data_IF_630642849883
#
_entry.id   IF_630642849883
#
_cell.length_a   1.000
_cell.length_b   1.000
_cell.length_c   1.000
_cell.angle_alpha   90.00
_cell.angle_beta   90.00
_cell.angle_gamma   90.00
#
_symmetry.space_group_name_H-M   'P 1'
#
loop_
_entity.id
_entity.type
_entity.pdbx_description
1 polymer ?
#
# COMPACT_ATOMS: atom_id res chain seq x y z
N UNK A 1 3.72 -7.40 -28.65
CA UNK A 1 4.47 -8.22 -29.30
C UNK A 1 4.26 -9.43 -28.43
N UNK A 2 3.33 -10.64 -28.68
CA UNK A 2 2.77 -11.42 -27.80
C UNK A 2 3.93 -12.41 -27.96
N UNK A 3 4.43 -13.16 -26.39
CA UNK A 3 5.27 -14.21 -25.90
C UNK A 3 4.05 -15.23 -25.65
N UNK A 4 3.69 -16.45 -26.50
CA UNK A 4 3.43 -17.47 -26.45
C UNK A 4 4.28 -18.07 -25.43
N UNK A 5 3.59 -18.77 -24.24
CA UNK A 5 4.05 -19.53 -23.65
C UNK A 5 4.91 -21.00 -24.20
N UNK A 6 5.90 -21.19 -23.70
CA UNK A 6 6.49 -22.22 -23.86
C UNK A 6 6.10 -23.48 -22.82
N UNK A 7 5.36 -24.03 -23.48
CA UNK A 7 5.04 -25.49 -22.73
C UNK A 7 6.05 -25.99 -22.37
N UNK A 8 6.90 -26.21 -20.97
CA UNK A 8 8.07 -26.83 -20.47
C UNK A 8 7.58 -27.21 -18.95
N UNK A 9 8.34 -28.44 -18.47
CA UNK A 9 7.94 -28.41 -16.85
C UNK A 9 8.15 -27.78 -15.78
N UNK A 10 7.52 -26.49 -15.08
CA UNK A 10 7.86 -25.83 -14.25
C UNK A 10 7.62 -24.31 -14.87
N UNK A 11 6.36 -23.66 -15.23
CA UNK A 11 5.89 -22.72 -15.18
C UNK A 11 6.10 -21.88 -14.69
N UNK A 12 7.76 -21.49 -14.59
CA UNK A 12 7.55 -20.04 -13.56
C UNK A 12 6.93 -18.66 -14.05
N UNK A 13 6.49 -18.64 -13.19
CA UNK A 13 4.89 -17.09 -13.31
C UNK A 13 5.90 -16.15 -12.85
N UNK A 14 6.67 -15.35 -14.16
CA UNK A 14 7.44 -14.24 -13.80
C UNK A 14 6.06 -13.12 -13.83
N UNK A 15 6.00 -12.33 -13.26
CA UNK A 15 5.16 -11.17 -13.33
C UNK A 15 6.49 -9.59 -13.00
N UNK A 16 6.24 -8.92 -13.50
CA UNK A 16 6.97 -7.42 -13.44
C UNK A 16 6.24 -6.20 -13.05
N UNK A 17 6.77 -5.32 -12.24
CA UNK A 17 6.07 -4.63 -11.88
C UNK A 17 6.64 -3.25 -12.85
N UNK A 18 5.83 -2.39 -13.64
CA UNK A 18 6.15 -1.69 -14.73
C UNK A 18 6.49 -0.18 -13.70
N UNK A 19 7.39 0.99 -14.59
CA UNK A 19 6.51 2.20 -14.05
C UNK A 19 5.30 2.61 -14.15
N UNK A 20 5.01 3.43 -12.90
CA UNK A 20 4.04 3.94 -12.79
C UNK A 20 2.61 3.16 -11.87
N UNK A 21 2.78 1.77 -12.06
CA UNK A 21 1.96 1.11 -11.84
C UNK A 21 1.21 1.46 -10.19
N UNK A 22 0.22 0.93 -10.58
CA UNK A 22 -0.39 1.79 -8.90
C UNK A 22 -1.34 0.15 -8.90
N UNK A 23 -0.85 -0.68 -8.56
CA UNK A 23 -1.34 -2.01 -8.12
C UNK A 23 -2.16 -2.30 -6.92
N UNK A 24 -3.40 -2.71 -7.11
CA UNK A 24 -4.13 -3.24 -5.64
C UNK A 24 -3.99 -4.49 -5.62
N UNK A 25 -3.55 -5.32 -5.00
CA UNK A 25 -3.92 -6.36 -4.53
C UNK A 25 -5.12 -7.41 -3.89
N UNK A 26 -5.71 -8.03 -4.38
CA UNK A 26 -7.00 -8.43 -3.85
C UNK A 26 -7.00 -10.13 -3.62
N UNK A 27 -7.61 -10.33 -2.14
CA UNK A 27 -7.71 -11.62 -1.80
C UNK A 27 -9.16 -12.13 -0.98
N UNK A 28 -9.36 -12.97 -0.99
CA UNK A 28 -10.50 -13.77 0.02
C UNK A 28 -9.48 -14.00 1.40
N UNK A 29 -8.35 -14.43 1.26
CA UNK A 29 -7.73 -14.28 2.42
C UNK A 29 -6.64 -13.06 2.90
N UNK A 30 -7.39 -12.04 3.50
CA UNK A 30 -6.56 -10.54 4.39
C UNK A 30 -5.17 -11.61 4.61
N UNK A 31 -5.06 -11.94 5.11
CA UNK A 31 -3.47 -12.87 5.72
C UNK A 31 -2.76 -13.14 4.69
N UNK A 32 -3.12 -13.33 3.19
CA UNK A 32 -2.56 -13.52 2.67
C UNK A 32 -1.39 -12.07 1.49
N UNK A 33 -2.33 -11.11 1.87
CA UNK A 33 -1.78 -9.78 1.36
C UNK A 33 -0.86 -9.46 2.43
N UNK A 34 -1.32 -9.10 3.44
CA UNK A 34 -0.51 -9.02 4.82
C UNK A 34 1.27 -9.71 4.52
N UNK A 35 0.96 -11.07 4.59
CA UNK A 35 2.42 -11.96 4.04
C UNK A 35 3.25 -12.10 3.00
N UNK A 36 2.22 -11.17 1.84
CA UNK A 36 2.93 -10.99 0.57
C UNK A 36 3.87 -9.56 0.81
N UNK A 37 3.19 -8.57 1.23
CA UNK A 37 3.70 -7.71 1.74
C UNK A 37 4.69 -7.65 2.68
N UNK A 38 4.76 -7.81 4.05
CA UNK A 38 5.63 -8.60 4.73
C UNK A 38 7.19 -9.50 3.76
N UNK A 39 6.86 -9.93 2.74
CA UNK A 39 7.62 -10.83 2.23
C UNK A 39 8.33 -10.07 1.45
N UNK A 40 8.03 -9.22 0.87
CA UNK A 40 8.29 -7.94 -0.44
C UNK A 40 8.87 -7.19 0.20
N UNK A 41 8.57 -7.25 1.52
CA UNK A 41 9.59 -5.74 2.56
C UNK A 41 10.82 -6.02 2.95
N UNK A 42 10.88 -7.81 3.17
CA UNK A 42 12.29 -8.79 3.97
C UNK A 42 11.80 -8.92 5.22
N UNK A 43 10.70 -8.87 5.67
CA UNK A 43 10.17 -8.79 6.47
C UNK A 43 10.32 -10.84 7.57
N UNK A 44 9.56 -11.19 6.32
CA UNK A 44 9.07 -12.93 6.05
C UNK A 44 9.43 -13.65 4.88
N UNK A 45 9.63 -14.80 5.31
CA UNK A 45 10.58 -15.12 3.96
C UNK A 45 9.86 -16.20 3.03
N UNK A 46 10.20 -16.58 1.97
CA UNK A 46 8.86 -16.68 1.07
C UNK A 46 9.36 -18.49 1.06
N UNK A 47 8.38 -19.19 1.18
CA UNK A 47 8.41 -20.85 1.17
C UNK A 47 8.89 -21.07 0.19
N UNK A 48 8.23 -20.35 -1.01
CA UNK A 48 8.69 -21.13 -2.53
C UNK A 48 9.19 -19.41 -2.95
N UNK A 49 9.13 -19.45 -4.33
CA UNK A 49 9.56 -18.12 -5.54
C UNK A 49 10.57 -17.35 -5.03
N UNK A 50 10.46 -16.02 -5.71
CA UNK A 50 11.63 -15.37 -5.07
C UNK A 50 11.52 -13.91 -6.30
N UNK A 51 11.20 -12.86 -5.73
CA UNK A 51 11.96 -11.61 -5.59
C UNK A 51 12.88 -10.74 -6.09
N UNK A 52 12.95 -9.54 -6.77
CA UNK A 52 13.89 -8.87 -7.00
C UNK A 52 13.33 -7.50 -6.76
N UNK A 53 14.08 -6.40 -5.93
CA UNK A 53 13.91 -5.10 -6.56
C UNK A 53 14.84 -4.55 -7.58
N UNK A 54 14.54 -3.43 -8.41
CA UNK A 54 15.51 -3.00 -9.66
C UNK A 54 16.74 -2.22 -8.42
N UNK A 55 17.68 -1.92 -9.31
CA UNK A 55 18.49 -1.28 -8.20
C UNK A 55 18.28 -0.07 -8.33
N UNK A 56 17.33 0.86 -8.53
CA UNK A 56 16.84 2.28 -8.15
C UNK A 56 15.53 2.51 -7.50
N UNK A 57 15.32 1.53 -6.92
CA UNK A 57 13.97 1.84 -6.60
C UNK A 57 14.33 1.21 -5.17
N UNK A 58 13.85 2.23 -4.35
CA UNK A 58 13.82 2.78 -2.85
C UNK A 58 12.39 2.70 -2.00
N UNK A 59 11.55 1.99 -1.13
CA UNK A 59 10.65 1.02 -0.73
C UNK A 59 10.36 2.00 0.65
N UNK A 60 8.77 2.64 0.48
CA UNK A 60 8.68 2.76 2.05
C UNK A 60 7.38 1.65 2.36
N UNK A 61 7.22 0.96 3.05
CA UNK A 61 6.55 0.36 3.85
C UNK A 61 5.46 0.88 5.12
N UNK A 62 4.06 0.63 4.72
CA UNK A 62 3.19 0.92 5.41
C UNK A 62 2.36 -0.31 6.06
N UNK A 63 3.09 -1.17 7.44
CA UNK A 63 2.65 -2.16 7.54
C UNK A 63 1.21 -1.86 8.32
N UNK A 64 0.00 -3.39 8.39
CA UNK A 64 -1.33 -3.37 8.90
C UNK A 64 -1.04 -3.07 10.54
N UNK A 65 0.05 -3.66 11.70
CA UNK A 65 -0.15 -3.19 12.28
C UNK A 65 1.22 -2.07 12.61
N UNK A 66 0.84 -0.96 13.00
CA UNK A 66 1.93 -0.15 13.69
C UNK A 66 2.49 0.37 14.86
N UNK A 67 2.12 -0.57 16.16
CA UNK A 67 1.77 0.03 17.13
C UNK A 67 3.04 0.01 17.80
N UNK A 68 4.23 -0.53 17.27
CA UNK A 68 5.58 -0.42 17.33
C UNK A 68 6.45 0.80 17.67
N UNK A 69 6.07 1.62 16.63
CA UNK A 69 6.30 3.39 16.37
C UNK A 69 5.67 4.17 17.17
N UNK A 70 4.73 3.71 18.03
CA UNK A 70 4.25 4.34 18.81
C UNK A 70 4.49 4.30 20.41
N UNK A 71 5.20 3.50 21.01
CA UNK A 71 5.63 3.14 22.03
C UNK A 71 7.00 4.12 23.07
N UNK A 72 6.06 5.33 22.69
CA UNK A 72 7.24 6.83 23.41
C UNK A 72 5.73 7.64 23.64
N UNK A 73 6.95 8.92 24.67
CA UNK A 73 5.90 9.58 25.60
C UNK A 73 5.97 11.05 24.61
N UNK A 74 7.21 11.04 23.73
CA UNK A 74 7.13 12.31 22.79
C UNK A 74 5.74 13.07 22.36
N UNK A 75 5.94 14.16 21.53
CA UNK A 75 5.06 14.46 21.24
C UNK A 75 5.05 14.16 19.72
N UNK A 76 3.75 14.58 19.02
CA UNK A 76 3.92 14.10 17.61
C UNK A 76 4.86 15.05 16.64
N UNK A 77 4.83 16.19 16.49
CA UNK A 77 6.09 16.87 16.21
C UNK A 77 7.59 16.48 15.85
N UNK A 78 7.81 15.67 16.90
CA UNK A 78 9.01 15.47 17.81
C UNK A 78 9.12 14.06 17.17
N UNK A 79 7.60 13.54 17.09
CA UNK A 79 8.32 11.81 16.99
C UNK A 79 8.19 11.95 14.85
N UNK A 80 7.51 12.92 14.53
CA UNK A 80 7.51 12.68 12.86
C UNK A 80 9.47 13.61 12.82
N UNK A 81 10.03 14.70 13.27
CA UNK A 81 11.51 14.67 13.28
C UNK A 81 12.66 13.87 13.52
N UNK A 82 11.75 12.64 13.96
CA UNK A 82 13.43 11.31 14.39
C UNK A 82 13.54 10.75 12.94
N UNK A 83 12.04 10.89 11.76
CA UNK A 83 12.11 10.36 10.70
C UNK A 83 12.67 11.22 8.91
N UNK A 84 12.61 12.35 9.56
CA UNK A 84 12.67 13.56 8.63
C UNK A 84 14.50 13.60 8.72
N UNK A 85 14.73 13.68 6.97
CA UNK A 85 16.47 14.91 7.23
C UNK A 85 16.46 15.91 7.46
N UNK A 86 15.13 16.72 6.98
CA UNK A 86 15.12 18.21 7.26
C UNK A 86 14.24 18.39 8.65
N UNK A 87 14.68 19.03 9.63
CA UNK A 87 14.44 19.15 10.59
C UNK A 87 13.56 20.76 11.24
N UNK A 88 13.26 21.05 9.97
CA UNK A 88 12.42 22.28 10.00
C UNK A 88 10.80 22.19 10.49
N UNK A 89 10.52 22.96 11.77
CA UNK A 89 9.32 22.56 11.93
C UNK A 89 8.41 23.46 11.07
N UNK A 90 8.64 24.10 10.24
CA UNK A 90 7.38 24.53 9.10
C UNK A 90 7.06 23.43 8.02
N UNK A 91 8.26 22.43 7.60
CA UNK A 91 8.44 21.61 6.99
C UNK A 91 7.59 20.26 7.48
N UNK A 92 8.17 20.02 8.88
CA UNK A 92 7.50 19.23 9.66
C UNK A 92 5.44 19.31 9.48
N UNK A 93 5.53 20.59 10.12
CA UNK A 93 3.84 20.80 10.10
C UNK A 93 3.28 21.21 9.00
N UNK A 94 3.96 21.23 7.83
CA UNK A 94 3.63 20.94 6.36
C UNK A 94 2.87 19.86 6.15
N UNK A 95 3.49 18.38 6.40
CA UNK A 95 3.28 17.20 5.89
C UNK A 95 2.32 16.62 6.85
N UNK A 96 2.55 16.98 8.32
CA UNK A 96 0.83 16.73 9.19
C UNK A 96 -0.26 17.31 8.74
N UNK A 97 -0.09 18.68 8.61
CA UNK A 97 -1.07 19.86 8.02
C UNK A 97 -1.72 19.06 6.72
N UNK A 98 -1.32 18.44 5.75
CA UNK A 98 -1.54 17.56 4.81
C UNK A 98 -2.77 16.43 5.21
N UNK A 99 -2.32 15.73 6.71
CA UNK A 99 -2.98 14.73 6.42
C UNK A 99 -3.72 15.22 8.26
N UNK A 100 -4.67 16.39 8.07
CA UNK A 100 -5.17 17.52 8.74
C UNK A 100 -4.58 17.40 10.13
N UNK A 101 -3.80 17.44 10.96
CA UNK A 101 -3.54 17.69 11.86
C UNK A 101 -3.68 19.21 11.96
N UNK A 102 -4.18 19.68 13.36
CA UNK A 102 -4.15 20.96 13.67
C UNK A 102 -2.93 20.94 14.54
N UNK A 103 -2.97 22.42 14.84
CA UNK A 103 -1.74 23.30 15.80
C UNK A 103 -1.85 22.72 16.97
N UNK A 104 -2.75 22.05 17.67
CA UNK A 104 -2.87 21.77 19.14
C UNK A 104 -2.75 20.48 18.91
N UNK A 105 -3.08 19.12 17.94
CA UNK A 105 -2.75 17.93 17.71
C UNK A 105 -1.23 17.88 17.78
N UNK A 106 -0.64 18.73 17.32
CA UNK A 106 1.19 18.48 17.36
C UNK A 106 1.86 18.51 18.45
N UNK A 107 1.26 18.92 19.47
CA UNK A 107 1.74 18.97 21.23
C UNK A 107 1.23 17.77 21.68
N UNK A 108 0.31 16.50 20.95
CA UNK A 108 -0.14 15.89 21.65
C UNK A 108 0.86 14.34 21.75
N UNK A 109 1.54 13.46 22.68
CA UNK A 109 1.78 12.28 23.10
C UNK A 109 1.72 11.31 22.32
N UNK A 110 2.05 10.81 21.70
CA UNK A 110 2.16 9.79 20.03
C UNK A 110 1.87 8.79 21.01
N UNK A 111 1.52 8.22 22.20
CA UNK A 111 1.65 7.30 22.86
C UNK A 111 -0.51 7.07 23.42
N UNK A 112 -0.71 8.72 23.45
CA UNK A 112 -2.03 8.34 23.61
C UNK A 112 -3.06 9.35 22.35
N UNK A 113 -2.27 8.43 20.98
CA UNK A 113 -2.75 9.05 20.00
C UNK A 113 -4.17 8.07 19.38
N UNK A 114 -5.43 8.30 18.62
CA UNK A 114 -6.80 7.26 18.24
C UNK A 114 -5.75 6.53 17.44
N UNK A 115 -6.29 4.89 16.68
CA UNK A 115 -6.54 4.38 15.96
C UNK A 115 -5.72 5.15 14.19
N UNK A 116 -7.06 5.80 14.20
CA UNK A 116 -6.87 6.93 13.14
C UNK A 116 -6.01 8.02 12.91
N UNK A 117 -5.63 8.82 14.09
CA UNK A 117 -4.49 9.50 14.45
C UNK A 117 -3.15 8.61 13.91
N UNK A 118 -2.90 7.86 14.45
CA UNK A 118 -1.73 7.06 14.42
C UNK A 118 -1.29 6.54 13.26
N UNK A 119 -2.65 6.23 12.02
CA UNK A 119 -2.23 6.08 10.71
C UNK A 119 -2.04 6.96 10.11
N UNK A 120 -2.80 8.50 9.82
CA UNK A 120 -2.59 9.50 9.56
C UNK A 120 -1.07 9.87 9.87
N UNK A 121 -0.32 9.48 11.43
CA UNK A 121 1.26 9.72 11.21
C UNK A 121 1.83 9.10 10.54
N UNK A 122 1.41 7.96 10.39
CA UNK A 122 2.32 6.97 9.68
C UNK A 122 2.17 7.10 8.05
N UNK A 123 1.70 7.46 7.43
CA UNK A 123 1.17 8.16 6.50
C UNK A 123 1.92 10.00 5.70
N UNK A 124 1.79 10.20 7.19
CA UNK A 124 3.04 11.98 7.10
C UNK A 124 4.54 10.92 6.84
N UNK A 125 4.77 10.31 7.63
CA UNK A 125 6.29 9.31 7.75
C UNK A 125 6.20 9.01 6.14
N UNK A 126 5.68 8.31 5.67
CA UNK A 126 6.07 7.79 4.65
C UNK A 126 6.20 8.56 3.67
N UNK A 127 5.46 9.48 4.26
CA UNK A 127 5.80 11.28 2.51
C UNK A 127 6.83 11.39 2.86
N UNK A 128 8.02 11.80 4.18
CA UNK A 128 8.98 12.20 3.87
C UNK A 128 9.83 11.37 3.70
N UNK A 129 10.10 9.81 3.32
CA UNK A 129 10.80 9.32 2.44
C UNK A 129 11.07 9.63 1.12
N UNK A 130 11.76 9.91 0.23
CA UNK A 130 12.20 10.14 -0.79
C UNK A 130 12.11 8.64 -1.38
N UNK A 131 11.12 7.35 -1.44
CA UNK A 131 10.70 6.58 -2.23
C UNK A 131 10.13 6.58 -3.47
N UNK A 132 10.04 5.62 -4.42
CA UNK A 132 9.82 6.06 -5.30
C UNK A 132 8.37 4.26 -5.79
N UNK A 133 8.50 3.77 -4.51
CA UNK A 133 7.78 2.74 -4.53
C UNK A 133 6.85 2.14 -3.34
N UNK A 134 5.44 2.86 -2.69
CA UNK A 134 5.02 2.71 -1.69
C UNK A 134 4.26 1.43 -1.61
N UNK A 135 4.41 0.80 -0.10
CA UNK A 135 3.58 -0.73 -0.12
C UNK A 135 2.84 -0.69 1.20
N UNK A 136 1.91 -0.65 0.75
CA UNK A 136 0.21 -0.46 1.49
C UNK A 136 -0.43 -1.37 2.42
N UNK A 137 -0.28 -1.70 3.29
CA UNK A 137 -1.33 -2.61 3.67
C UNK A 137 -2.70 -2.27 4.59
N UNK A 138 -3.44 -1.89 3.67
CA UNK A 138 -5.00 -1.74 3.85
C UNK A 138 -4.63 0.06 4.72
N UNK A 139 -4.25 0.60 3.85
CA UNK A 139 -4.13 2.38 4.85
C UNK A 139 -5.12 2.87 5.36
N UNK A 140 -6.38 2.73 4.24
CA UNK A 140 -7.67 3.24 5.03
C UNK A 140 -8.31 2.66 6.40
N UNK A 141 -7.50 1.63 6.65
CA UNK A 141 -7.96 1.29 8.14
C UNK A 141 -7.94 2.70 9.39
N UNK A 142 -9.25 2.00 9.48
CA UNK A 142 -9.42 3.52 10.97
C UNK A 142 -9.47 4.98 10.75
N UNK A 143 -9.34 5.25 9.33
CA UNK A 143 -9.30 6.54 8.91
C UNK A 143 -10.93 7.09 8.54
N UNK A 144 -11.26 8.19 9.48
CA UNK A 144 -12.58 8.36 8.75
C UNK A 144 -12.41 9.03 7.20
N UNK A 145 -13.77 9.41 6.71
CA UNK A 145 -13.74 9.41 5.24
C UNK A 145 -12.86 10.97 4.76
N UNK A 146 -12.51 12.42 5.49
CA UNK A 146 -11.79 13.65 5.16
C UNK A 146 -10.75 12.65 5.05
N UNK A 147 -9.71 11.90 6.11
CA UNK A 147 -8.46 11.78 6.22
C UNK A 147 -8.59 10.90 4.94
N UNK A 148 -9.40 9.49 4.44
CA UNK A 148 -9.08 9.04 3.27
C UNK A 148 -9.29 9.57 2.16
N UNK A 149 -10.06 10.83 2.05
CA UNK A 149 -9.81 12.18 0.71
C UNK A 149 -8.67 12.36 1.22
N UNK A 150 -8.10 13.25 1.95
CA UNK A 150 -6.98 14.05 1.84
C UNK A 150 -5.42 12.78 1.34
N UNK A 151 -5.24 11.89 1.70
CA UNK A 151 -4.83 10.34 2.00
C UNK A 151 -4.67 10.45 0.28
N UNK A 152 -5.98 10.23 -0.20
CA UNK A 152 -6.44 9.82 -1.92
C UNK A 152 -5.49 10.67 -3.14
N UNK A 153 -6.36 11.96 -2.42
CA UNK A 153 -5.26 13.21 -3.18
C UNK A 153 -3.88 13.39 -3.00
N UNK A 154 -3.49 12.98 -2.05
CA UNK A 154 -1.72 12.87 -1.61
C UNK A 154 -1.05 11.67 -3.07
N UNK A 155 -1.96 10.33 -3.14
CA UNK A 155 -1.94 9.03 -4.14
C UNK A 155 -1.66 9.33 -5.49
N UNK A 156 -2.88 10.55 -5.59
CA UNK A 156 -3.26 10.82 -7.04
C UNK A 156 -1.95 11.55 -7.71
N UNK A 157 -0.70 12.45 -7.14
CA UNK A 157 -0.03 13.04 -7.55
C UNK A 157 1.35 12.52 -7.05
N UNK A 158 1.29 11.36 -6.63
CA UNK A 158 2.70 10.36 -6.15
C UNK A 158 3.03 9.71 -7.88
N UNK A 159 4.58 10.18 -7.52
CA UNK A 159 5.20 9.85 -9.07
C UNK A 159 5.84 8.15 -8.42
N UNK A 160 5.48 7.50 -9.12
CA UNK A 160 6.22 6.19 -8.82
C UNK A 160 4.78 5.36 -8.95
N UNK A 161 5.61 3.42 -8.13
CA UNK A 161 4.66 2.88 -7.99
C UNK A 161 4.09 2.84 -6.62
N UNK A 162 2.94 2.14 -6.46
CA UNK A 162 2.37 2.06 -5.54
C UNK A 162 1.43 0.53 -5.63
N UNK A 163 2.04 -0.64 -4.79
CA UNK A 163 1.47 -1.97 -4.45
C UNK A 163 0.62 -1.57 -2.80
N UNK A 164 -0.68 -2.52 -3.00
CA UNK A 164 -1.65 -1.46 -1.73
C UNK A 164 -2.79 -2.91 -1.74
N UNK A 165 -3.03 -2.70 -0.47
CA UNK A 165 -4.43 -3.59 -0.65
C UNK A 165 -5.54 -2.65 0.38
N UNK A 166 -7.22 -2.76 0.02
CA UNK A 166 -7.94 -1.98 0.56
C UNK A 166 -9.01 -2.69 0.43
N UNK A 167 -9.99 -2.20 1.57
CA UNK A 167 -11.58 -2.71 1.30
C UNK A 167 -12.37 -1.10 0.76
N UNK A 168 -11.99 -0.30 0.88
CA UNK A 168 -12.76 0.74 0.18
C UNK A 168 -12.54 0.51 -1.39
N UNK A 169 -13.76 0.60 -1.51
CA UNK A 169 -14.54 1.01 -3.34
C UNK A 169 -13.65 2.12 -3.91
N UNK A 170 -14.03 3.38 -3.18
CA UNK A 170 -13.36 4.26 -3.80
C UNK A 170 -11.98 4.81 -4.05
N UNK A 171 -11.56 4.41 -3.11
CA UNK A 171 -10.12 4.27 -2.86
C UNK A 171 -9.27 3.32 -4.07
N UNK A 172 -10.07 2.23 -4.27
CA UNK A 172 -9.40 1.33 -4.91
C UNK A 172 -9.43 1.90 -6.81
N UNK A 173 -11.03 2.49 -6.80
CA UNK A 173 -10.85 2.68 -8.49
C UNK A 173 -10.19 3.99 -8.44
N UNK A 174 -9.54 5.07 -7.38
CA UNK A 174 -9.26 6.28 -7.54
C UNK A 174 -7.46 6.33 -7.81
N UNK A 175 -7.09 5.28 -6.70
CA UNK A 175 -5.81 5.06 -7.06
C UNK A 175 -5.40 4.04 -7.57
N UNK A 176 -5.98 3.03 -8.14
CA UNK A 176 -5.43 1.53 -9.01
C UNK A 176 -5.59 2.05 -10.56
N UNK A 177 -4.43 1.16 -11.61
CA UNK A 177 -4.50 1.50 -12.66
C UNK A 177 -4.21 -0.55 -13.09
N UNK A 178 -3.74 -1.10 -12.36
CA UNK A 178 -3.80 -2.38 -12.01
C UNK A 178 -4.18 -3.30 -10.95
N UNK A 179 -4.86 -4.43 -11.33
CA UNK A 179 -5.57 -5.06 -10.23
C UNK A 179 -4.85 -6.47 -9.77
N UNK A 180 -4.66 -7.31 -9.33
CA UNK A 180 -3.79 -8.21 -9.12
C UNK A 180 -4.48 -9.50 -8.01
N UNK A 181 -5.60 -10.22 -8.43
CA UNK A 181 -6.38 -10.54 -6.98
C UNK A 181 -5.77 -12.59 -7.40
N UNK A 182 -4.91 -12.78 -5.75
CA UNK A 182 -4.63 -13.43 -5.60
C UNK A 182 -6.03 -14.85 -4.93
N UNK A 183 -6.33 -16.29 -6.14
CA UNK A 183 -6.73 -16.83 -5.84
C UNK A 183 -5.78 -18.05 -5.30
N UNK A 184 -6.67 -19.40 -4.79
CA UNK A 184 -6.51 -20.54 -4.47
C UNK A 184 -4.99 -21.54 -4.94
N UNK A 185 -6.22 -21.32 -6.54
CA UNK A 185 -5.84 -22.07 -7.95
C UNK A 185 -5.16 -21.16 -8.85
N UNK A 186 -4.46 -19.41 -8.61
CA UNK A 186 -3.90 -18.82 -9.74
C UNK A 186 -3.88 -17.88 -9.41
N UNK A 187 -3.84 -17.02 -10.04
CA UNK A 187 -4.05 -15.43 -9.93
C UNK A 187 -4.07 -14.81 -10.89
N UNK A 188 -4.84 -13.62 -11.05
CA UNK A 188 -6.01 -12.67 -12.06
C UNK A 188 -5.56 -11.17 -12.18
N UNK A 189 -4.74 -11.06 -12.99
CA UNK A 189 -3.65 -9.90 -13.43
C UNK A 189 -3.88 -8.84 -14.50
N UNK A 190 -4.81 -7.74 -14.23
CA UNK A 190 -5.75 -7.02 -14.84
C UNK A 190 -5.17 -5.57 -15.35
N UNK A 191 -4.93 -4.75 -16.17
CA UNK A 191 -4.39 -3.69 -16.51
C UNK A 191 -5.54 -3.00 -16.93
N UNK A 192 -6.42 -2.82 -15.63
CA UNK A 192 -8.48 -1.72 -15.72
C UNK A 192 -8.62 -1.59 -14.99
N UNK A 193 -9.39 -0.53 -15.12
CA UNK A 193 -10.29 0.20 -13.58
C UNK A 193 -10.66 -0.89 -12.68
N UNK A 194 -11.34 -0.40 -11.74
CA UNK A 194 -11.68 -1.28 -10.87
C UNK A 194 -13.41 -1.72 -10.89
N UNK A 195 -13.75 -0.82 -11.20
CA UNK A 195 -15.11 -0.91 -12.19
C UNK A 195 -15.26 -1.89 -12.36
N UNK A 196 -14.62 -1.55 -13.80
CA UNK A 196 -14.73 -2.45 -14.93
C UNK A 196 -14.60 -3.97 -14.55
N UNK A 197 -13.27 -4.21 -13.89
CA UNK A 197 -12.92 -5.34 -12.89
C UNK A 197 -14.17 -6.21 -12.71
N UNK A 198 -14.67 -5.42 -11.77
CA UNK A 198 -15.89 -6.02 -10.93
C UNK A 198 -17.04 -6.49 -11.53
N UNK A 199 -17.24 -5.77 -13.21
CA UNK A 199 -18.59 -5.85 -13.72
C UNK A 199 -18.14 -6.68 -14.70
N UNK A 200 -16.56 -7.28 -15.36
CA UNK A 200 -16.83 -8.11 -16.51
C UNK A 200 -17.01 -9.10 -16.33
N UNK A 201 -17.89 -9.88 -16.95
CA UNK A 201 -18.41 -11.29 -17.00
C UNK A 201 -17.36 -12.31 -17.31
N UNK A 202 -16.09 -12.11 -18.10
CA UNK A 202 -14.96 -12.74 -18.06
C UNK A 202 -14.20 -12.98 -17.20
N UNK A 203 -14.18 -11.89 -16.24
CA UNK A 203 -13.00 -11.83 -14.96
C UNK A 203 -13.83 -12.75 -13.85
N UNK A 204 -15.54 -12.70 -14.07
CA UNK A 204 -16.77 -13.28 -12.99
C UNK A 204 -16.69 -14.61 -13.59
N UNK A 205 -16.02 -14.91 -14.68
CA UNK A 205 -16.05 -16.45 -15.39
C UNK A 205 -14.36 -17.37 -14.66
N UNK A 206 -13.51 -16.46 -14.60
CA UNK A 206 -12.39 -16.67 -14.43
C UNK A 206 -11.96 -16.88 -12.97
N UNK A 207 -12.95 -15.94 -11.98
CA UNK A 207 -12.83 -16.56 -10.93
C UNK A 207 -13.78 -17.18 -10.15
N UNK A 208 -14.84 -17.75 -10.64
CA UNK A 208 -15.49 -18.62 -10.32
C UNK A 208 -14.63 -20.25 -10.39
N UNK A 209 -14.19 -20.48 -11.50
CA UNK A 209 -13.07 -21.36 -12.01
C UNK A 209 -11.70 -21.44 -10.79
N UNK A 210 -11.45 -20.25 -10.95
CA UNK A 210 -10.42 -20.29 -9.93
C UNK A 210 -10.31 -20.63 -8.03
N UNK A 211 -11.48 -20.09 -7.74
CA UNK A 211 -11.78 -20.03 -6.69
C UNK A 211 -12.20 -21.56 -6.41
N UNK A 212 -13.20 -22.13 -7.52
CA UNK A 212 -13.59 -23.26 -7.34
C UNK A 212 -12.65 -24.63 -6.78
N UNK A 213 -13.20 -25.50 -6.15
CA UNK A 213 -11.78 -26.53 -5.23
C UNK A 213 -11.72 -27.99 -6.71
#
# INVERSE_FOLDING_TARGET
>A
RDRSPSRGLGDVYKRQVEKDDKIVFISHDPRAMTALFQIINGEEKADAGTYQWGQTITTSYLPLDNSKYFNTDINLLDWLCQFSPDTNEVFLKGFLGRMLFSGEELMKKVSVLSGGEKMRCMISRMMLTDANCLILDTPTNHLDLESIQAFNNTLKTFKGNILFSSHDHEFIQTVSNRIIELTPNGIIDKMMDYDDYITDPAIAELREKLYSK
#
